data_IF_749550547490
#
_entry.id   IF_749550547490
#
_cell.length_a   1.000
_cell.length_b   1.000
_cell.length_c   1.000
_cell.angle_alpha   90.00
_cell.angle_beta   90.00
_cell.angle_gamma   90.00
#
_symmetry.space_group_name_H-M   'P 1'
#
loop_
_entity.id
_entity.type
_entity.pdbx_description
1 polymer ?
#
# COMPACT_ATOMS: atom_id res chain seq x y z
N UNK A 1 6.35 18.56 11.57
CA UNK A 1 5.44 17.04 11.34
C UNK A 1 5.52 17.22 9.92
N UNK A 2 6.13 15.71 9.54
CA UNK A 2 5.26 15.34 8.07
C UNK A 2 3.81 14.57 7.56
N UNK A 3 3.06 15.26 6.67
CA UNK A 3 2.00 15.17 6.02
C UNK A 3 1.94 13.86 5.59
N UNK A 4 1.91 12.63 5.06
CA UNK A 4 1.79 11.84 4.04
C UNK A 4 0.75 11.74 3.21
N UNK A 5 0.35 11.42 1.97
CA UNK A 5 -0.88 11.67 1.28
C UNK A 5 -0.84 10.39 0.42
N UNK A 6 -1.15 9.39 0.54
CA UNK A 6 -1.13 7.96 -0.38
C UNK A 6 -2.66 7.92 -1.13
N UNK A 7 -2.76 8.44 -2.69
CA UNK A 7 -3.96 8.06 -3.15
C UNK A 7 -4.16 6.88 -3.83
N UNK A 8 -4.56 6.05 -3.64
CA UNK A 8 -4.81 4.94 -4.02
C UNK A 8 -5.78 4.80 -4.86
N UNK A 9 -6.32 3.49 -6.07
CA UNK A 9 -7.18 3.29 -6.15
C UNK A 9 -9.08 3.53 -5.75
N UNK A 10 -8.60 3.07 -4.55
CA UNK A 10 -9.58 3.16 -3.75
C UNK A 10 -9.94 4.23 -2.46
N UNK A 11 -8.63 3.95 -2.25
CA UNK A 11 -8.84 5.47 -0.55
C UNK A 11 -7.76 6.44 -0.85
N UNK A 12 -7.73 7.45 -0.68
CA UNK A 12 -6.78 8.43 -0.03
C UNK A 12 -6.65 8.17 1.05
N UNK A 13 -5.38 8.11 1.72
CA UNK A 13 -5.01 7.89 3.29
C UNK A 13 -4.04 8.93 3.25
N UNK A 14 -4.55 9.95 4.78
CA UNK A 14 -3.86 10.86 4.96
C UNK A 14 -2.86 10.56 6.38
N UNK A 15 -2.03 10.08 6.77
CA UNK A 15 -0.92 10.07 7.60
C UNK A 15 0.06 11.24 8.47
N UNK A 16 -0.38 11.18 9.32
CA UNK A 16 -0.12 12.48 10.47
C UNK A 16 0.90 11.36 11.39
N UNK A 17 2.38 11.81 11.73
CA UNK A 17 3.19 11.27 13.03
C UNK A 17 2.85 11.25 14.09
N UNK A 18 2.22 10.31 14.98
CA UNK A 18 1.61 9.82 16.50
C UNK A 18 3.10 9.49 17.50
N UNK A 19 2.76 10.51 18.74
CA UNK A 19 3.40 10.33 19.89
C UNK A 19 5.42 10.41 19.43
N UNK A 20 5.85 9.21 19.65
CA UNK A 20 7.12 9.18 19.17
C UNK A 20 7.25 9.43 17.54
N UNK A 21 6.77 9.05 16.62
CA UNK A 21 6.73 9.39 15.57
C UNK A 21 6.72 8.23 14.81
N UNK A 22 6.72 6.80 15.37
CA UNK A 22 6.35 5.61 14.97
C UNK A 22 5.86 5.08 14.07
N UNK A 23 4.32 5.41 15.09
CA UNK A 23 3.04 5.02 14.78
C UNK A 23 2.62 6.59 14.19
N UNK A 24 1.12 6.31 13.50
CA UNK A 24 0.78 7.38 12.56
C UNK A 24 -1.03 7.29 12.72
N UNK A 25 -1.59 8.74 12.93
CA UNK A 25 -3.06 8.16 12.95
C UNK A 25 -3.18 8.46 11.58
N UNK A 26 -4.28 7.69 10.82
CA UNK A 26 -4.66 7.08 9.47
C UNK A 26 -5.74 7.93 9.66
N UNK A 27 -6.05 8.12 8.63
CA UNK A 27 -7.56 9.48 8.01
C UNK A 27 -7.78 9.06 6.09
N UNK A 28 -8.54 8.44 6.03
CA UNK A 28 -9.06 7.70 5.14
C UNK A 28 -10.49 8.79 4.04
N UNK A 29 -10.27 8.36 2.99
CA UNK A 29 -11.61 9.17 2.31
C UNK A 29 -11.13 8.33 0.70
N UNK A 30 -12.80 7.83 0.14
CA UNK A 30 -12.76 7.26 -0.53
C UNK A 30 -12.33 7.96 -1.77
N UNK A 31 -11.96 7.32 -2.44
CA UNK A 31 -11.24 7.77 -4.08
C UNK A 31 -11.92 7.73 -5.34
N UNK A 32 -12.99 9.17 -5.75
CA UNK A 32 -13.31 9.19 -6.84
C UNK A 32 -13.15 10.03 -7.90
N UNK A 33 -12.45 9.67 -9.18
CA UNK A 33 -11.79 10.00 -9.58
C UNK A 33 -11.79 11.46 -10.63
N UNK A 34 -13.17 11.83 -10.69
CA UNK A 34 -14.22 12.95 -11.42
C UNK A 34 -15.03 13.79 -10.26
N UNK A 35 -14.41 13.69 -9.18
CA UNK A 35 -14.95 14.19 -7.76
C UNK A 35 -14.33 15.77 -8.05
N UNK A 36 -15.31 17.15 -7.82
CA UNK A 36 -14.68 17.91 -7.63
C UNK A 36 -13.70 18.25 -6.72
N UNK A 37 -12.82 19.67 -6.91
CA UNK A 37 -11.74 19.99 -5.85
C UNK A 37 -12.70 20.54 -4.79
N UNK A 38 -13.42 21.20 -4.73
CA UNK A 38 -14.75 21.52 -3.89
C UNK A 38 -14.63 20.76 -3.32
N UNK A 39 -15.62 19.50 -2.96
CA UNK A 39 -15.56 18.20 -2.39
C UNK A 39 -14.59 17.34 -1.70
N UNK A 40 -13.93 17.59 -2.44
CA UNK A 40 -12.33 17.43 -1.80
C UNK A 40 -12.27 18.00 -0.54
N UNK A 41 -11.93 19.45 -0.74
CA UNK A 41 -11.92 20.50 0.28
C UNK A 41 -12.33 20.16 1.54
N UNK A 42 -13.83 19.96 1.20
CA UNK A 42 -15.62 20.20 1.95
C UNK A 42 -14.72 18.75 2.82
N UNK A 43 -14.81 17.86 2.35
CA UNK A 43 -14.64 16.48 3.13
C UNK A 43 -13.75 16.22 3.59
N UNK A 44 -12.36 17.38 3.26
CA UNK A 44 -11.03 16.73 4.44
C UNK A 44 -11.24 17.92 5.36
N UNK A 45 -11.70 19.21 5.13
CA UNK A 45 -12.35 19.81 6.74
C UNK A 45 -12.88 19.20 7.28
N UNK A 46 -14.27 19.01 6.82
CA UNK A 46 -15.19 17.96 7.53
C UNK A 46 -14.35 16.92 8.98
N UNK A 47 -13.67 16.16 7.96
CA UNK A 47 -13.21 14.82 8.88
C UNK A 47 -11.81 15.39 9.62
N UNK A 48 -11.05 16.66 9.34
CA UNK A 48 -9.96 17.04 9.98
C UNK A 48 -10.15 17.61 11.25
N UNK A 49 -11.72 19.12 11.42
CA UNK A 49 -12.10 19.26 12.19
C UNK A 49 -13.02 18.43 13.31
N UNK A 50 -13.70 17.40 12.70
CA UNK A 50 -14.46 16.40 13.93
C UNK A 50 -12.73 15.54 14.49
N UNK A 51 -11.90 15.49 13.87
CA UNK A 51 -10.66 15.24 14.71
C UNK A 51 -9.59 16.01 14.97
N UNK A 52 -10.34 17.12 15.53
CA UNK A 52 -9.25 18.62 16.10
C UNK A 52 -7.88 18.55 15.62
N UNK A 53 -7.76 17.98 14.08
CA UNK A 53 -6.49 18.14 13.71
C UNK A 53 -5.15 19.04 13.46
N UNK A 54 -4.64 19.65 14.47
CA UNK A 54 -3.58 21.00 14.55
C UNK A 54 -2.75 20.87 13.18
N UNK A 55 -2.92 21.09 12.24
CA UNK A 55 -2.13 21.18 10.91
C UNK A 55 -0.80 22.67 11.06
N UNK A 56 -1.20 23.54 12.16
CA UNK A 56 0.02 24.11 12.62
C UNK A 56 1.91 23.84 12.53
N UNK A 57 1.51 22.65 13.11
CA UNK A 57 2.81 22.05 13.39
C UNK A 57 3.47 20.90 12.28
N UNK A 58 2.21 20.93 10.81
CA UNK A 58 3.13 20.19 9.55
C UNK A 58 3.93 21.30 9.10
N UNK A 59 5.26 20.77 9.03
CA UNK A 59 6.13 21.65 8.45
C UNK A 59 6.79 20.62 7.25
N UNK A 60 6.06 19.47 6.35
CA UNK A 60 6.23 19.48 5.24
C UNK A 60 4.98 18.50 4.74
N UNK A 61 4.96 18.08 3.47
CA UNK A 61 3.83 17.48 3.11
C UNK A 61 4.29 16.62 1.90
N UNK A 62 4.00 15.63 1.85
CA UNK A 62 4.89 14.27 0.23
C UNK A 62 2.72 13.65 -0.17
N UNK A 63 3.09 13.66 -1.39
CA UNK A 63 2.10 12.64 -1.99
C UNK A 63 2.63 11.75 -2.63
N UNK A 64 2.16 10.56 -2.72
CA UNK A 64 2.30 9.35 -3.61
C UNK A 64 1.19 9.16 -3.98
N UNK A 65 0.75 8.71 -5.50
CA UNK A 65 -0.29 8.42 -6.24
C UNK A 65 0.09 7.25 -7.40
N UNK A 66 -1.57 6.49 -7.31
CA UNK A 66 -1.58 6.00 -8.10
C UNK A 66 -2.57 6.09 -9.59
N UNK A 67 -2.99 7.52 -9.03
CA UNK A 67 -4.33 8.11 -9.87
C UNK A 67 -3.85 9.63 -10.10
N UNK A 68 -3.23 9.49 -11.32
CA UNK A 68 -2.32 11.01 -11.56
C UNK A 68 -3.85 12.20 -11.62
N UNK A 69 -4.75 11.97 -12.22
CA UNK A 69 -5.81 13.03 -12.12
C UNK A 69 -6.21 13.34 -11.05
N UNK A 70 -5.79 13.14 -9.74
CA UNK A 70 -6.21 13.92 -8.45
C UNK A 70 -5.00 14.38 -7.54
N UNK A 71 -3.81 14.12 -8.47
CA UNK A 71 -2.45 14.79 -7.52
C UNK A 71 -2.76 16.30 -8.02
N UNK A 72 -2.98 16.76 -8.73
CA UNK A 72 -3.39 18.28 -8.88
C UNK A 72 -4.54 18.96 -7.51
N UNK A 73 -5.29 18.02 -7.52
CA UNK A 73 -6.64 18.46 -6.73
C UNK A 73 -6.35 18.06 -5.81
N UNK A 74 -5.26 16.98 -4.97
CA UNK A 74 -5.04 16.81 -3.41
C UNK A 74 -3.72 17.24 -3.22
N UNK A 75 -3.51 18.09 -4.27
CA UNK A 75 -1.87 19.30 -3.75
C UNK A 75 -2.49 20.32 -3.38
N UNK A 76 -3.79 20.81 -4.25
CA UNK A 76 -4.76 22.27 -3.33
C UNK A 76 -4.97 21.81 -2.25
N UNK A 77 -5.63 20.67 -1.61
CA UNK A 77 -6.14 20.58 -0.37
C UNK A 77 -5.50 20.25 0.45
N UNK A 78 -4.02 19.78 0.20
CA UNK A 78 -3.20 19.88 1.09
C UNK A 78 -2.45 21.10 1.49
N UNK A 79 -2.20 22.29 0.53
CA UNK A 79 -1.72 23.27 0.57
C UNK A 79 -3.13 24.12 1.53
N UNK A 80 -4.04 23.84 1.04
CA UNK A 80 -5.07 24.72 1.90
C UNK A 80 -5.21 23.90 3.13
N UNK A 81 -5.35 22.80 4.05
CA UNK A 81 -5.01 22.54 5.43
C UNK A 81 -4.02 23.07 6.23
N UNK A 82 -2.47 23.11 4.60
CA UNK A 82 -1.49 22.95 5.99
C UNK A 82 -0.56 24.55 5.79
N UNK A 83 -1.17 24.92 4.32
CA UNK A 83 -0.23 26.15 3.69
C UNK A 83 1.01 25.88 3.47
N UNK A 84 1.24 24.67 3.02
CA UNK A 84 2.64 23.63 2.52
C UNK A 84 2.31 23.43 1.05
N UNK A 85 3.32 23.57 0.02
CA UNK A 85 2.90 22.96 -1.10
C UNK A 85 3.60 21.68 -1.12
N UNK A 86 2.92 20.35 -1.58
CA UNK A 86 3.57 18.90 -0.98
C UNK A 86 4.49 18.65 -2.29
N UNK A 87 5.59 17.65 -1.37
CA UNK A 87 6.29 17.27 -2.43
C UNK A 87 5.22 15.73 -3.38
N UNK A 88 5.56 16.02 -4.50
CA UNK A 88 5.09 14.45 -5.55
C UNK A 88 5.95 13.83 -6.00
N UNK A 89 5.45 12.13 -5.51
CA UNK A 89 6.69 11.35 -5.25
C UNK A 89 6.64 10.75 -6.85
N UNK A 90 7.35 10.45 -7.46
CA UNK A 90 7.45 10.23 -9.23
C UNK A 90 8.69 8.94 -9.33
N UNK A 91 8.61 8.22 -10.11
CA UNK A 91 9.81 7.22 -10.17
C UNK A 91 11.32 7.94 -10.54
N UNK A 92 11.29 9.24 -10.42
CA UNK A 92 12.44 9.38 -10.83
C UNK A 92 13.19 10.21 -9.10
N UNK A 93 12.08 10.55 -8.18
CA UNK A 93 12.47 10.97 -6.87
C UNK A 93 13.66 10.17 -6.29
N UNK A 94 14.57 10.30 -5.90
CA UNK A 94 15.65 9.70 -5.28
C UNK A 94 15.21 8.90 -4.24
N UNK A 95 15.19 7.53 -4.12
CA UNK A 95 14.49 6.51 -3.28
C UNK A 95 15.51 5.87 -2.69
N UNK A 96 17.04 5.72 -2.76
CA UNK A 96 18.07 4.82 -2.11
C UNK A 96 17.90 3.60 -3.29
N UNK A 97 17.13 3.62 -3.73
CA UNK A 97 16.90 2.38 -4.85
C UNK A 97 18.04 2.12 -6.16
N UNK A 98 17.97 1.41 -6.74
CA UNK A 98 18.40 1.14 -8.42
C UNK A 98 17.49 0.16 -8.68
N UNK A 99 16.38 1.20 -9.96
CA UNK A 99 15.46 0.40 -10.56
C UNK A 99 16.15 -0.06 -11.81
N UNK A 100 16.03 -1.74 -11.46
CA UNK A 100 16.75 -2.79 -12.32
C UNK A 100 15.94 -3.07 -13.53
N UNK A 101 15.02 -2.10 -13.84
CA UNK A 101 14.04 -3.13 -14.77
C UNK A 101 14.22 -2.35 -16.14
N UNK A 102 13.50 -2.75 -17.27
CA UNK A 102 13.57 -1.92 -18.22
C UNK A 102 12.70 -0.28 -18.56
N UNK A 103 11.47 -0.77 -18.22
CA UNK A 103 10.76 0.28 -17.86
C UNK A 103 10.73 1.04 -16.21
N UNK A 104 11.52 1.41 -16.17
CA UNK A 104 11.75 1.91 -14.95
C UNK A 104 10.52 3.43 -14.39
N UNK A 105 10.61 4.10 -15.43
CA UNK A 105 9.75 5.40 -15.56
C UNK A 105 7.83 5.00 -15.13
N UNK A 106 7.94 3.77 -15.78
CA UNK A 106 6.39 2.78 -15.09
C UNK A 106 6.04 2.59 -14.08
N UNK A 107 6.97 2.39 -13.19
CA UNK A 107 6.94 1.86 -12.16
C UNK A 107 5.64 2.49 -11.25
N UNK A 108 5.23 2.13 -10.45
CA UNK A 108 4.30 2.52 -9.27
C UNK A 108 4.59 3.35 -8.43
N UNK A 109 4.40 4.63 -7.98
CA UNK A 109 5.15 5.10 -6.71
C UNK A 109 4.71 4.71 -5.68
N UNK A 110 3.76 4.12 -5.46
CA UNK A 110 3.27 3.47 -4.39
C UNK A 110 4.25 2.01 -3.95
N UNK A 111 4.58 1.51 -5.27
CA UNK A 111 6.16 0.27 -5.30
C UNK A 111 7.16 1.14 -4.77
N UNK A 112 7.35 2.53 -5.08
CA UNK A 112 8.86 2.78 -5.23
C UNK A 112 9.26 3.00 -3.59
N UNK A 113 7.85 3.69 -2.78
CA UNK A 113 8.30 4.17 -1.52
C UNK A 113 7.73 2.83 -0.68
N UNK A 114 7.32 1.67 -0.93
CA UNK A 114 6.91 1.02 -0.14
C UNK A 114 8.70 0.18 -0.15
N UNK A 115 8.78 -0.22 -1.29
CA UNK A 115 10.25 -0.72 -1.33
C UNK A 115 11.50 -0.04 -0.80
N UNK A 116 11.24 1.47 -1.06
CA UNK A 116 12.40 2.28 -0.48
C UNK A 116 12.18 2.12 0.98
N UNK A 117 11.58 2.05 1.72
CA UNK A 117 11.19 1.69 2.82
C UNK A 117 11.70 -0.11 3.88
N UNK A 118 11.47 -0.66 2.73
CA UNK A 118 11.89 -2.06 2.78
C UNK A 118 13.10 -2.56 2.85
N UNK A 119 14.24 -1.66 1.60
CA UNK A 119 15.62 -1.67 1.57
C UNK A 119 15.88 -0.97 2.73
N UNK A 120 15.50 -0.08 3.39
CA UNK A 120 16.28 0.92 4.21
C UNK A 120 15.73 0.19 5.74
N UNK A 121 15.11 -0.47 6.04
CA UNK A 121 14.61 -1.21 7.27
C UNK A 121 15.21 -2.37 7.86
N UNK A 122 14.92 -3.47 6.81
CA UNK A 122 14.87 -4.87 6.81
C UNK A 122 16.11 -5.36 5.82
N UNK A 123 16.46 -6.72 6.43
CA UNK A 123 17.34 -7.37 6.24
C UNK A 123 16.92 -7.82 4.21
N UNK A 124 18.02 -7.76 3.80
CA UNK A 124 18.24 -8.03 1.87
C UNK A 124 18.23 -9.20 1.44
N UNK A 125 18.54 -9.80 0.41
CA UNK A 125 16.99 -9.39 -0.42
C UNK A 125 15.79 -9.78 0.52
N UNK A 126 14.71 -8.94 0.08
CA UNK A 126 13.31 -8.48 0.65
C UNK A 126 12.04 -8.96 -0.83
N UNK A 127 11.44 -9.89 -0.02
CA UNK A 127 10.14 -9.99 -0.84
C UNK A 127 9.18 -9.54 -0.49
N UNK A 128 8.51 -8.26 -0.84
CA UNK A 128 7.21 -7.17 -0.36
C UNK A 128 5.88 -7.60 -0.79
N UNK A 129 4.72 -7.89 -0.20
CA UNK A 129 3.66 -8.35 -0.83
C UNK A 129 2.95 -7.48 -0.18
N UNK A 130 2.37 -6.10 -0.84
CA UNK A 130 1.12 -5.39 -0.65
C UNK A 130 -0.30 -5.81 -0.80
N UNK A 131 -0.92 -6.65 -0.43
CA UNK A 131 -2.78 -6.78 -0.15
C UNK A 131 -3.36 -5.15 -0.40
N UNK A 132 -3.34 -4.80 -1.35
CA UNK A 132 -4.27 -3.74 -1.69
C UNK A 132 -5.27 -4.20 -2.84
N UNK A 133 -5.72 -3.09 -3.68
CA UNK A 133 -6.96 -3.48 -4.69
C UNK A 133 -6.68 -4.51 -5.91
N UNK A 134 -5.11 -4.49 -6.21
CA UNK A 134 -4.57 -5.69 -6.67
C UNK A 134 -3.46 -6.00 -5.46
N UNK A 135 -2.65 -7.14 -5.50
CA UNK A 135 -1.92 -7.46 -5.15
C UNK A 135 -0.70 -7.54 -5.50
N UNK A 136 0.75 -6.50 -5.02
CA UNK A 136 1.37 -6.78 -5.55
C UNK A 136 2.53 -7.36 -4.61
N UNK A 137 3.57 -7.96 -5.63
CA UNK A 137 4.73 -8.45 -5.19
C UNK A 137 5.81 -8.33 -5.83
N UNK A 138 7.14 -7.86 -4.63
CA UNK A 138 8.09 -7.47 -5.29
C UNK A 138 9.28 -7.52 -4.85
N UNK A 139 10.57 -7.69 -5.82
CA UNK A 139 11.38 -7.72 -4.85
C UNK A 139 12.74 -6.57 -5.00
N UNK A 140 13.45 -6.64 -3.89
CA UNK A 140 14.72 -5.72 -3.53
C UNK A 140 15.72 -6.76 -3.46
N UNK A 141 16.82 -7.11 -4.13
CA UNK A 141 17.59 -7.56 -4.27
C UNK A 141 18.71 -7.02 -2.90
N UNK A 142 19.86 -7.99 -2.68
CA UNK A 142 21.16 -7.68 -1.27
C UNK A 142 21.73 -6.43 -1.87
N UNK A 143 21.41 -5.65 -3.46
CA UNK A 143 22.40 -4.65 -3.84
C UNK A 143 21.14 -3.32 -4.01
N UNK A 144 20.32 -3.48 -3.14
CA UNK A 144 19.25 -2.64 -2.98
C UNK A 144 18.46 -2.18 -4.80
N UNK A 145 18.79 -3.57 -5.10
CA UNK A 145 17.81 -3.04 -6.65
C UNK A 145 17.01 -3.67 -7.05
N UNK A 146 15.66 -3.00 -6.82
CA UNK A 146 14.55 -3.74 -7.65
C UNK A 146 14.24 -3.97 -8.57
N UNK A 147 14.29 -5.96 -8.57
CA UNK A 147 14.57 -6.32 -9.90
C UNK A 147 13.05 -7.01 -10.78
N UNK A 148 12.11 -6.08 -10.16
CA UNK A 148 10.97 -6.75 -10.54
C UNK A 148 9.96 -7.69 -9.49
N UNK A 149 8.40 -7.99 -9.70
CA UNK A 149 7.94 -9.50 -9.31
C UNK A 149 6.66 -9.30 -10.18
N UNK A 150 5.88 -9.61 -9.87
CA UNK A 150 4.27 -10.23 -9.72
C UNK A 150 3.53 -9.15 -9.25
N UNK A 151 2.22 -8.99 -10.26
CA UNK A 151 0.41 -8.41 -10.17
C UNK A 151 -0.26 -9.27 -10.17
N UNK A 152 -1.19 -9.42 -9.24
CA UNK A 152 -2.34 -10.34 -8.63
C UNK A 152 -3.71 -9.32 -8.44
N UNK A 153 -4.74 -10.07 -8.71
CA UNK A 153 -6.13 -9.43 -8.47
C UNK A 153 -5.87 -9.39 -6.30
N UNK A 154 -6.17 -8.42 -6.17
CA UNK A 154 -6.37 -8.58 -4.65
C UNK A 154 -7.78 -9.56 -4.33
N UNK A 155 -7.25 -9.58 -3.25
CA UNK A 155 -8.21 -10.67 -2.40
C UNK A 155 -9.86 -10.09 -2.83
N UNK A 156 -10.01 -8.68 -2.48
CA UNK A 156 -11.38 -8.07 -2.50
C UNK A 156 -11.82 -7.90 -3.99
N UNK A 157 -10.82 -7.53 -5.04
CA UNK A 157 -11.40 -7.75 -6.40
C UNK A 157 -11.69 -9.17 -6.85
N UNK A 158 -11.11 -10.08 -6.51
CA UNK A 158 -11.69 -11.88 -6.76
C UNK A 158 -13.00 -12.02 -6.48
N UNK A 159 -13.39 -11.59 -5.17
CA UNK A 159 -14.45 -11.86 -4.66
C UNK A 159 -15.79 -11.15 -5.19
N UNK A 160 -15.48 -9.60 -5.33
CA UNK A 160 -16.14 -9.25 -6.43
C UNK A 160 -16.61 -9.26 -8.31
N UNK A 161 -15.47 -10.42 -8.33
CA UNK A 161 -15.74 -10.62 -10.24
C UNK A 161 -16.34 -11.88 -9.54
N UNK A 162 -16.21 -13.04 -8.71
CA UNK A 162 -17.15 -14.22 -8.68
C UNK A 162 -18.05 -13.85 -8.37
N UNK A 163 -18.74 -12.71 -7.80
CA UNK A 163 -20.25 -12.24 -7.32
C UNK A 163 -20.53 -11.84 -8.88
N UNK A 164 -20.14 -11.00 -9.39
CA UNK A 164 -20.19 -10.54 -10.73
C UNK A 164 -20.44 -11.40 -11.87
N UNK A 165 -19.56 -11.85 -12.02
CA UNK A 165 -19.27 -12.85 -13.15
C UNK A 165 -20.17 -14.20 -12.96
N UNK A 166 -20.92 -14.24 -11.85
CA UNK A 166 -21.75 -15.97 -11.51
C UNK A 166 -22.79 -15.86 -10.87
N UNK A 167 -24.00 -15.91 -11.64
CA UNK A 167 -25.87 -15.84 -11.25
C UNK A 167 -25.68 -16.52 -9.69
N UNK A 168 -25.71 -17.20 -9.09
CA UNK A 168 -25.77 -17.82 -7.56
C UNK A 168 -24.94 -17.17 -6.42
N UNK A 169 -23.63 -16.73 -6.63
CA UNK A 169 -22.68 -16.63 -5.87
C UNK A 169 -22.56 -15.42 -4.82
N UNK A 170 -23.03 -15.65 -3.49
CA UNK A 170 -23.32 -14.36 -2.92
C UNK A 170 -21.97 -13.31 -2.53
N UNK A 171 -22.04 -11.63 -2.28
CA UNK A 171 -20.85 -11.53 -1.97
C UNK A 171 -20.38 -11.57 -0.28
N UNK A 172 -19.32 -11.63 -0.06
CA UNK A 172 -18.97 -12.23 1.04
C UNK A 172 -17.81 -11.45 1.90
N UNK A 173 -17.75 -11.43 3.23
CA UNK A 173 -16.69 -10.61 4.06
C UNK A 173 -15.69 -11.59 4.15
N UNK A 174 -14.30 -10.72 3.91
CA UNK A 174 -13.51 -11.41 3.87
C UNK A 174 -12.64 -11.68 5.32
N UNK A 175 -13.07 -12.90 5.66
CA UNK A 175 -12.83 -13.73 6.95
C UNK A 175 -12.65 -14.62 6.71
N UNK A 176 -11.84 -15.58 7.76
CA UNK A 176 -11.36 -16.79 7.55
C UNK A 176 -12.48 -18.04 7.82
N UNK A 177 -12.79 -19.25 7.02
CA UNK A 177 -13.80 -20.31 8.12
C UNK A 177 -12.89 -20.86 8.83
N UNK A 178 -13.96 -21.47 9.71
CA UNK A 178 -13.10 -22.36 10.71
C UNK A 178 -12.01 -23.55 10.04
N UNK A 179 -12.54 -23.98 8.70
CA UNK A 179 -11.41 -25.24 8.04
C UNK A 179 -11.45 -24.66 6.70
N UNK A 180 -10.45 -25.24 6.12
CA UNK A 180 -10.16 -25.12 4.73
C UNK A 180 -10.71 -25.98 3.63
N UNK A 181 -11.78 -27.00 3.89
CA UNK A 181 -12.74 -27.66 3.16
C UNK A 181 -13.78 -27.40 4.52
N UNK A 182 -15.10 -26.53 3.28
CA UNK A 182 -16.22 -26.09 3.57
C UNK A 182 -17.52 -26.62 2.43
N UNK A 183 -18.65 -26.52 3.42
CA UNK A 183 -19.72 -27.31 2.93
C UNK A 183 -20.68 -26.63 2.48
N UNK A 184 -20.63 -25.27 2.51
CA UNK A 184 -21.36 -23.90 1.93
C UNK A 184 -20.60 -23.16 1.19
N UNK A 185 -21.51 -22.74 0.28
CA UNK A 185 -20.95 -21.24 -0.89
C UNK A 185 -20.05 -20.33 -0.32
N UNK A 186 -21.22 -19.68 0.86
CA UNK A 186 -20.55 -18.07 1.29
C UNK A 186 -18.91 -19.17 2.03
N UNK A 187 -18.91 -20.08 3.29
CA UNK A 187 -17.64 -20.78 3.54
C UNK A 187 -16.43 -20.67 2.54
N UNK A 188 -17.09 -21.44 1.58
CA UNK A 188 -16.12 -21.60 0.44
C UNK A 188 -15.66 -20.91 -0.57
N UNK A 189 -16.09 -19.19 -0.53
CA UNK A 189 -15.17 -18.33 -1.25
C UNK A 189 -14.89 -17.71 -0.30
N UNK A 190 -14.97 -18.00 1.01
CA UNK A 190 -14.37 -17.06 2.06
C UNK A 190 -12.99 -18.40 2.55
N UNK A 191 -12.97 -19.41 2.29
CA UNK A 191 -11.85 -20.48 2.33
C UNK A 191 -10.79 -19.87 0.84
N UNK A 192 -11.29 -20.08 -0.34
CA UNK A 192 -10.71 -19.38 -1.45
C UNK A 192 -10.38 -17.88 -1.12
N UNK A 193 -11.25 -17.19 -1.09
CA UNK A 193 -10.17 -15.73 -0.45
C UNK A 193 -8.67 -15.61 0.58
N UNK A 194 -9.47 -16.15 1.53
CA UNK A 194 -8.18 -16.11 3.02
C UNK A 194 -7.14 -17.12 2.84
N UNK A 195 -7.83 -18.62 2.79
CA UNK A 195 -6.71 -19.53 2.62
C UNK A 195 -5.76 -19.31 1.51
N UNK A 196 -6.56 -19.68 0.05
CA UNK A 196 -5.83 -19.09 -1.29
C UNK A 196 -4.56 -18.68 -1.15
N UNK A 197 -5.38 -17.30 -0.62
CA UNK A 197 -4.08 -15.52 -0.93
C UNK A 197 -3.21 -16.25 0.11
N UNK A 198 -2.92 -17.09 1.32
CA UNK A 198 -1.64 -17.33 2.22
C UNK A 198 -1.28 -18.04 1.01
N UNK A 199 -1.85 -19.22 0.77
CA UNK A 199 -1.41 -20.69 -0.14
C UNK A 199 -0.19 -19.86 -1.12
N UNK A 200 -0.95 -18.78 -2.01
CA UNK A 200 -0.32 -17.98 -3.19
C UNK A 200 1.11 -17.51 -2.74
N UNK A 201 1.30 -16.74 -1.68
CA UNK A 201 2.02 -15.77 -0.95
C UNK A 201 2.75 -16.62 -0.41
N UNK A 202 2.46 -18.08 0.30
CA UNK A 202 3.57 -18.79 0.16
C UNK A 202 4.41 -19.44 -0.95
N UNK A 203 3.71 -19.79 -1.87
CA UNK A 203 3.94 -20.15 -2.99
C UNK A 203 4.81 -19.34 -3.88
N UNK A 204 4.42 -17.89 -3.82
CA UNK A 204 5.42 -17.30 -4.76
C UNK A 204 6.66 -16.48 -4.09
N UNK A 205 6.75 -16.88 -2.46
CA UNK A 205 7.45 -16.48 -1.79
C UNK A 205 8.53 -17.91 -2.04
N UNK A 206 8.10 -19.16 -1.85
CA UNK A 206 9.19 -20.01 -2.54
C UNK A 206 9.63 -20.09 -3.92
N UNK A 207 9.35 -19.46 -4.91
CA UNK A 207 10.16 -19.09 -5.88
C UNK A 207 10.58 -18.16 -6.57
N UNK A 208 10.28 -17.28 -5.58
CA UNK A 208 10.78 -16.16 -5.93
C UNK A 208 12.82 -16.52 -5.44
N UNK A 209 12.21 -17.18 -4.16
CA UNK A 209 13.53 -17.38 -3.59
C UNK A 209 14.63 -18.37 -4.33
N UNK A 210 13.66 -19.69 -4.69
CA UNK A 210 14.51 -20.57 -5.79
C UNK A 210 15.20 -20.38 -7.15
N UNK A 211 14.15 -18.52 -7.64
CA UNK A 211 14.96 -18.43 -8.99
C UNK A 211 16.01 -17.73 -8.00
N UNK A 212 16.30 -16.42 -7.08
CA UNK A 212 17.17 -15.95 -6.12
C UNK A 212 18.55 -16.92 -6.03
N UNK A 213 18.14 -18.21 -5.67
CA UNK A 213 18.51 -19.24 -4.94
C UNK A 213 19.04 -18.68 -3.37
N UNK A 214 18.40 -17.74 -2.99
CA UNK A 214 18.66 -17.80 -1.30
C UNK A 214 17.26 -17.45 -1.09
N UNK A 215 17.28 -17.43 0.29
CA UNK A 215 16.25 -17.06 1.12
C UNK A 215 15.79 -15.65 1.64
N UNK A 216 14.95 -15.03 1.65
CA UNK A 216 14.49 -13.51 1.76
C UNK A 216 13.76 -13.19 2.84
N UNK A 217 13.89 -11.89 3.07
CA UNK A 217 13.10 -12.01 4.17
C UNK A 217 11.99 -11.16 3.66
N UNK A 218 10.31 -11.95 4.08
CA UNK A 218 9.34 -11.55 3.71
C UNK A 218 8.62 -10.40 4.48
N UNK A 219 7.93 -9.30 3.59
CA UNK A 219 7.15 -8.29 3.85
C UNK A 219 6.14 -8.77 3.72
N UNK A 220 5.02 -8.50 4.26
CA UNK A 220 3.61 -8.29 3.68
C UNK A 220 3.19 -6.63 4.35
N UNK A 221 2.12 -5.86 3.41
CA UNK A 221 1.43 -4.90 3.70
C UNK A 221 0.74 -4.12 3.40
N UNK A 222 -0.62 -3.48 3.15
CA UNK A 222 -2.02 -3.47 2.58
C UNK A 222 -2.85 -3.76 3.37
N UNK A 223 -3.95 -3.54 3.30
CA UNK A 223 -5.09 -3.13 4.02
C UNK A 223 -5.59 -4.44 4.19
N UNK A 224 -5.65 -5.60 3.72
CA UNK A 224 -6.06 -7.36 3.87
C UNK A 224 -4.48 -8.21 4.33
N UNK A 225 -3.23 -7.75 4.03
CA UNK A 225 -2.32 -8.75 4.93
C UNK A 225 -2.34 -8.86 6.43
N UNK A 226 -2.75 -7.86 7.20
CA UNK A 226 -3.06 -8.35 8.42
C UNK A 226 -3.97 -9.69 8.63
N UNK A 227 -5.04 -9.88 7.71
CA UNK A 227 -5.85 -11.03 8.18
C UNK A 227 -5.66 -12.31 7.33
N UNK A 228 -4.65 -12.01 6.35
CA UNK A 228 -4.33 -13.05 5.51
C UNK A 228 -3.04 -13.90 6.08
N UNK A 229 -1.91 -13.06 6.56
CA UNK A 229 -0.82 -13.42 6.78
C UNK A 229 -0.74 -14.59 8.19
N UNK A 230 -1.34 -14.44 9.03
CA UNK A 230 -1.66 -15.80 9.93
C UNK A 230 -1.99 -17.02 9.69
N UNK A 231 -2.35 -17.09 8.42
CA UNK A 231 -2.98 -18.57 7.73
C UNK A 231 -1.73 -18.86 6.69
N UNK A 232 -0.50 -17.92 6.36
CA UNK A 232 0.34 -18.22 6.18
C UNK A 232 0.94 -19.31 6.52
N UNK A 233 2.17 -20.23 5.76
CA UNK A 233 2.97 -21.30 6.77
C UNK A 233 4.33 -20.98 6.87
N UNK A 234 5.09 -19.21 6.08
CA UNK A 234 6.59 -18.90 6.09
C UNK A 234 6.20 -17.46 7.00
N UNK A 235 7.28 -17.57 7.64
CA UNK A 235 7.23 -16.51 8.60
C UNK A 235 6.94 -15.26 8.00
N UNK A 236 6.36 -14.55 7.80
CA UNK A 236 5.88 -12.64 7.14
C UNK A 236 5.88 -11.86 8.34
N UNK A 237 6.84 -11.02 8.06
CA UNK A 237 6.99 -9.51 8.85
C UNK A 237 5.77 -8.87 8.28
N UNK A 238 4.50 -8.77 8.90
CA UNK A 238 3.38 -7.64 8.77
C UNK A 238 3.78 -6.28 8.99
N UNK A 239 3.97 -5.74 7.98
CA UNK A 239 3.86 -3.75 8.42
C UNK A 239 2.68 -2.75 7.84
N UNK A 240 2.27 -2.24 8.35
CA UNK A 240 0.55 -1.84 8.19
C UNK A 240 1.44 -0.32 7.61
N UNK A 241 2.69 0.06 7.78
CA UNK A 241 2.85 1.31 7.96
C UNK A 241 3.74 1.64 6.79
N UNK A 242 4.60 0.39 6.08
CA UNK A 242 5.66 0.38 5.62
C UNK A 242 5.50 1.71 4.19
N UNK A 243 4.65 1.49 3.68
CA UNK A 243 4.19 2.44 2.47
C UNK A 243 4.31 3.90 2.87
N UNK A 244 3.82 4.63 3.84
CA UNK A 244 4.52 6.14 4.90
C UNK A 244 5.19 6.11 4.90
N UNK A 245 6.14 5.08 5.60
CA UNK A 245 7.64 5.06 6.16
C UNK A 245 8.47 5.81 4.55
N UNK A 246 8.37 4.63 3.88
CA UNK A 246 8.96 5.01 2.45
C UNK A 246 8.31 6.54 1.63
N UNK A 247 7.91 7.05 1.84
CA UNK A 247 7.18 8.38 1.46
C UNK A 247 7.73 9.45 2.15
N UNK A 248 7.75 9.09 3.63
CA UNK A 248 8.22 10.24 4.15
C UNK A 248 10.19 10.29 3.94
N UNK A 249 10.70 8.83 3.64
CA UNK A 249 11.84 8.23 3.17
C UNK A 249 12.35 9.21 1.85
N UNK A 250 11.47 9.16 1.31
CA UNK A 250 11.64 9.57 -0.15
C UNK A 250 11.88 11.34 -0.31
N UNK A 251 10.53 11.88 0.39
CA UNK A 251 10.47 13.07 1.32
C UNK A 251 12.13 13.54 1.72
N UNK A 252 12.39 13.32 2.27
CA UNK A 252 13.97 13.67 3.33
C UNK A 252 14.98 13.56 2.22
N UNK A 253 14.83 12.30 1.33
CA UNK A 253 16.13 12.67 0.47
C UNK A 253 16.20 13.50 -0.48
N UNK A 254 14.74 13.69 -1.03
CA UNK A 254 14.79 14.88 -1.80
C UNK A 254 14.70 16.59 -1.30
N UNK A 255 13.95 16.54 -0.28
CA UNK A 255 13.46 17.90 0.31
C UNK A 255 14.70 18.45 1.67
N UNK A 256 15.62 17.45 1.85
CA UNK A 256 16.20 18.23 2.93
C UNK A 256 17.59 18.66 2.36
N UNK A 257 17.89 19.83 2.63
CA UNK A 257 18.56 20.71 2.63
C UNK A 257 18.87 21.14 3.83
#
# INVERSE_FOLDING_TARGET
MLLTVDIGNSNIVFGLPEGDGRSRKLYRLGTVADRPAEEYFALADSLFARESVDFSQVDGAVICSVVPVLVPVLSQVVQHLTGIAPYVITPRSESGLTLAIPEADTLGNDILAGDAAAAAEYPLPAIIFDMGTATTVTVVDQDRRYIGGAILAGVRLGIQALFAGTAQLPSVPIQAPKQAICGTALESIQSGAVFGAAAMMDGLADRFEAELGQKCTLLATGGLAGCIVPYCRKDFIYDESLLLRGMERIYRLNCKQ
#
